data_IF_533096557171
#
_entry.id   IF_533096557171
#
_cell.length_a   1.000
_cell.length_b   1.000
_cell.length_c   1.000
_cell.angle_alpha   90.00
_cell.angle_beta   90.00
_cell.angle_gamma   90.00
#
_symmetry.space_group_name_H-M   'P 1'
#
loop_
_entity.id
_entity.type
_entity.pdbx_description
1 polymer ?
#
# COMPACT_ATOMS: atom_id res chain seq x y z
N UNK A 1 -7.15 16.23 -31.61
CA UNK A 1 -6.22 17.09 -32.82
C UNK A 1 -5.22 18.11 -32.18
N UNK A 2 -4.25 17.55 -32.78
CA UNK A 2 -2.92 18.41 -32.43
C UNK A 2 -2.69 19.50 -33.93
N UNK A 3 -2.86 20.56 -33.21
CA UNK A 3 -2.51 21.99 -33.71
C UNK A 3 -1.76 21.81 -33.99
N UNK A 4 -1.35 21.54 -35.23
CA UNK A 4 -0.01 21.99 -36.10
C UNK A 4 0.67 23.50 -35.98
N UNK A 5 2.05 23.76 -35.42
CA UNK A 5 2.55 24.85 -35.40
C UNK A 5 2.90 25.72 -36.66
N UNK A 6 1.79 26.12 -36.54
CA UNK A 6 1.78 27.38 -37.79
C UNK A 6 3.40 28.49 -37.63
N UNK A 7 4.43 28.02 -38.35
CA UNK A 7 5.42 28.91 -38.43
C UNK A 7 5.07 29.91 -39.46
N UNK A 8 5.50 30.93 -39.39
CA UNK A 8 5.21 32.10 -40.46
C UNK A 8 5.82 31.84 -42.13
N UNK A 9 6.37 30.88 -41.96
CA UNK A 9 7.43 30.20 -43.28
C UNK A 9 6.41 29.55 -43.79
N UNK A 10 5.64 28.44 -43.38
CA UNK A 10 4.81 27.62 -43.43
C UNK A 10 3.18 27.97 -44.46
N UNK A 11 3.18 29.42 -43.92
CA UNK A 11 2.00 30.31 -44.46
C UNK A 11 2.03 31.13 -45.35
N UNK A 12 3.74 31.27 -45.59
CA UNK A 12 3.88 31.68 -46.96
C UNK A 12 4.01 30.65 -48.04
N UNK A 13 4.56 29.88 -47.44
CA UNK A 13 4.41 28.81 -48.65
C UNK A 13 3.29 28.10 -48.90
N UNK A 14 2.05 28.37 -48.22
CA UNK A 14 0.75 27.93 -48.87
C UNK A 14 0.16 29.19 -49.67
N UNK A 15 0.11 30.07 -49.44
CA UNK A 15 -0.25 31.60 -49.99
C UNK A 15 0.47 31.18 -51.46
N UNK A 16 1.81 30.78 -51.84
CA UNK A 16 2.57 31.02 -53.19
C UNK A 16 1.70 29.51 -53.87
N UNK A 17 1.81 28.97 -53.54
CA UNK A 17 1.58 27.54 -54.16
C UNK A 17 -0.40 27.71 -54.60
N UNK A 18 -0.97 28.79 -53.47
CA UNK A 18 -2.52 28.68 -54.19
C UNK A 18 -1.95 29.57 -55.39
N UNK A 19 -1.42 30.87 -55.81
CA UNK A 19 -1.21 31.92 -56.65
C UNK A 19 -0.93 31.87 -58.12
N UNK A 20 -0.02 30.23 -57.85
CA UNK A 20 0.56 29.94 -58.77
C UNK A 20 -0.36 28.85 -59.82
N UNK A 21 -1.77 28.50 -59.63
CA UNK A 21 -2.27 27.44 -60.18
C UNK A 21 -3.08 28.50 -61.34
N UNK A 22 -2.67 29.76 -61.22
CA UNK A 22 -3.66 30.26 -62.54
C UNK A 22 -3.47 31.08 -63.87
N UNK A 23 -2.08 31.11 -63.91
CA UNK A 23 -1.31 31.42 -65.28
C UNK A 23 0.34 31.04 -65.11
N UNK A 24 0.14 29.44 -66.05
CA UNK A 24 1.23 29.69 -66.45
C UNK A 24 2.17 27.94 -67.04
N UNK A 25 1.67 27.78 -68.16
CA UNK A 25 1.55 26.68 -68.93
C UNK A 25 2.91 26.04 -69.40
N UNK A 26 4.24 27.08 -68.32
CA UNK A 26 5.48 26.34 -68.52
C UNK A 26 6.52 26.30 -67.83
N UNK A 27 6.27 26.72 -66.84
CA UNK A 27 6.51 26.67 -65.25
C UNK A 27 7.13 24.58 -64.84
N UNK A 28 8.28 24.20 -65.07
CA UNK A 28 8.71 23.06 -64.65
C UNK A 28 8.64 23.23 -62.80
N UNK A 29 7.30 23.04 -62.49
CA UNK A 29 7.67 22.20 -60.79
C UNK A 29 8.64 21.45 -61.01
N UNK A 30 9.35 21.77 -59.81
CA UNK A 30 10.07 20.79 -59.39
C UNK A 30 9.80 19.20 -58.71
N UNK A 31 9.06 18.57 -59.65
CA UNK A 31 8.14 16.97 -59.00
C UNK A 31 9.61 16.60 -58.27
N UNK A 32 10.74 16.59 -58.04
CA UNK A 32 11.31 16.21 -56.88
C UNK A 32 10.98 16.45 -55.52
N UNK A 33 10.51 16.01 -55.13
CA UNK A 33 9.66 15.75 -53.55
C UNK A 33 9.55 16.94 -52.79
N UNK A 34 8.86 17.46 -53.35
CA UNK A 34 8.70 18.75 -51.87
C UNK A 34 8.70 18.39 -50.45
N UNK A 35 8.75 18.81 -49.32
CA UNK A 35 8.92 17.81 -47.97
C UNK A 35 6.85 17.41 -47.53
N UNK A 36 6.84 16.48 -47.84
CA UNK A 36 5.93 15.66 -47.59
C UNK A 36 5.70 15.54 -46.09
N UNK A 37 4.97 15.29 -45.58
CA UNK A 37 4.92 14.40 -44.15
C UNK A 37 5.36 12.88 -44.47
N UNK A 38 4.83 12.39 -45.04
CA UNK A 38 5.42 10.95 -45.26
C UNK A 38 6.58 11.14 -45.61
N UNK A 39 7.49 12.23 -46.46
CA UNK A 39 9.16 12.12 -46.32
C UNK A 39 9.63 12.78 -45.32
N UNK A 40 9.27 13.04 -44.45
CA UNK A 40 9.66 13.79 -43.41
C UNK A 40 9.71 13.12 -42.33
N UNK A 41 8.54 12.08 -41.81
CA UNK A 41 8.58 11.68 -40.73
C UNK A 41 7.96 9.89 -40.82
N UNK A 42 8.10 9.81 -42.16
CA UNK A 42 8.07 8.42 -42.65
C UNK A 42 7.02 6.98 -41.73
N UNK A 43 6.12 7.84 -41.62
CA UNK A 43 4.68 7.24 -41.02
C UNK A 43 4.45 5.95 -41.84
N UNK A 44 4.21 4.59 -40.60
CA UNK A 44 4.29 4.13 -41.05
C UNK A 44 2.47 3.62 -40.52
N UNK A 45 1.39 3.55 -41.01
CA UNK A 45 0.09 3.35 -40.92
C UNK A 45 -0.39 1.92 -39.91
N UNK A 46 0.80 1.17 -39.80
CA UNK A 46 0.19 -0.09 -39.15
C UNK A 46 0.58 0.14 -37.89
N UNK A 47 1.53 1.16 -37.62
CA UNK A 47 1.43 1.34 -36.06
C UNK A 47 1.09 2.62 -35.39
N UNK A 48 -0.43 3.04 -36.16
CA UNK A 48 -1.50 3.45 -35.34
C UNK A 48 -2.28 2.26 -34.50
N UNK A 49 -2.58 3.10 -33.56
CA UNK A 49 -3.30 2.41 -32.75
C UNK A 49 -4.93 2.52 -32.53
N UNK A 50 -5.87 2.02 -32.15
CA UNK A 50 -6.86 2.21 -31.39
C UNK A 50 -7.61 3.46 -30.71
N UNK A 51 -8.33 3.88 -30.95
CA UNK A 51 -8.80 5.06 -29.87
C UNK A 51 -8.94 4.48 -28.47
N UNK A 52 -8.44 5.06 -28.06
CA UNK A 52 -8.11 4.47 -26.14
C UNK A 52 -7.56 3.05 -25.87
N UNK A 53 -6.47 2.95 -26.68
CA UNK A 53 -5.51 1.89 -26.66
C UNK A 53 -4.77 2.28 -26.08
N UNK A 54 -3.95 1.58 -24.97
CA UNK A 54 -3.22 2.15 -23.81
C UNK A 54 -1.62 2.61 -24.76
N UNK A 55 -0.90 2.35 -25.63
CA UNK A 55 -0.18 2.30 -26.46
C UNK A 55 -0.68 4.02 -27.53
N UNK A 56 -1.51 4.54 -27.13
CA UNK A 56 -2.34 6.09 -28.04
C UNK A 56 -1.34 6.91 -26.95
N UNK A 57 -1.03 8.12 -27.53
CA UNK A 57 -0.76 9.32 -26.97
C UNK A 57 -0.95 9.90 -26.26
N UNK A 58 -2.60 10.13 -26.38
CA UNK A 58 -3.41 11.00 -25.53
C UNK A 58 -4.02 9.84 -24.44
N UNK A 59 -3.71 8.62 -24.28
CA UNK A 59 -3.33 7.88 -23.13
C UNK A 59 -3.59 7.93 -21.91
N UNK A 60 -3.83 7.57 -20.87
CA UNK A 60 -4.18 7.49 -19.45
C UNK A 60 -2.01 7.44 -18.81
N UNK A 61 -1.80 6.38 -19.89
CA UNK A 61 -0.55 5.67 -19.67
C UNK A 61 0.85 6.73 -20.19
N UNK A 62 0.05 7.53 -21.11
CA UNK A 62 1.13 8.34 -21.68
C UNK A 62 1.05 9.53 -20.85
N UNK A 63 0.13 9.96 -20.19
CA UNK A 63 0.17 11.18 -19.55
C UNK A 63 0.97 10.82 -17.84
N UNK A 64 0.49 9.24 -17.39
CA UNK A 64 1.09 8.81 -16.28
C UNK A 64 2.99 8.93 -16.31
N UNK A 65 3.13 8.88 -17.87
CA UNK A 65 4.49 8.31 -18.04
C UNK A 65 5.38 9.77 -17.69
N UNK A 66 4.56 10.80 -18.84
CA UNK A 66 4.86 11.84 -18.88
C UNK A 66 5.20 12.61 -17.17
N UNK A 67 4.34 12.32 -16.02
CA UNK A 67 4.06 13.43 -14.94
C UNK A 67 5.17 12.44 -14.25
N UNK A 68 5.68 11.27 -14.58
CA UNK A 68 6.50 10.41 -13.57
C UNK A 68 8.19 10.78 -13.83
N UNK A 69 7.88 11.44 -14.76
CA UNK A 69 9.04 11.91 -15.97
C UNK A 69 9.48 12.89 -15.50
N UNK A 70 8.66 14.47 -15.09
CA UNK A 70 8.33 15.21 -14.96
C UNK A 70 8.90 15.60 -13.21
N UNK A 71 8.36 14.42 -12.50
CA UNK A 71 8.59 14.60 -10.67
C UNK A 71 9.93 14.21 -10.78
N UNK A 72 10.32 12.97 -11.58
CA UNK A 72 11.79 12.79 -11.35
C UNK A 72 12.76 13.75 -11.73
N UNK A 73 12.51 14.72 -12.97
CA UNK A 73 13.10 15.93 -13.14
C UNK A 73 13.35 17.01 -12.30
N UNK A 74 12.10 17.51 -11.42
CA UNK A 74 11.83 18.41 -10.85
C UNK A 74 12.71 17.79 -9.34
N UNK A 75 12.87 16.80 -8.70
CA UNK A 75 13.73 16.24 -7.82
C UNK A 75 15.26 16.29 -7.78
N UNK A 76 15.09 15.83 -9.55
CA UNK A 76 16.86 16.47 -9.73
C UNK A 76 17.50 17.60 -9.62
N UNK A 77 16.32 18.78 -10.01
CA UNK A 77 16.80 20.16 -9.76
C UNK A 77 16.60 20.63 -8.53
N UNK A 78 15.98 20.03 -7.16
CA UNK A 78 15.54 20.32 -5.89
C UNK A 78 17.13 20.46 -4.86
N UNK A 79 18.04 19.65 -5.31
CA UNK A 79 19.54 18.72 -4.65
C UNK A 79 19.19 17.70 -3.87
N UNK A 80 19.71 17.12 -3.10
CA UNK A 80 19.94 15.86 -2.60
C UNK A 80 19.35 15.90 -0.89
N UNK A 81 19.78 16.87 -0.44
CA UNK A 81 19.36 17.02 1.22
C UNK A 81 17.94 17.32 1.79
N UNK A 82 17.15 18.18 0.76
CA UNK A 82 16.20 18.64 1.19
C UNK A 82 15.11 18.12 1.01
N UNK A 83 15.23 16.54 -0.06
CA UNK A 83 13.85 16.16 -0.56
C UNK A 83 14.04 14.47 -0.46
N UNK A 84 13.48 13.64 -0.16
CA UNK A 84 12.77 11.81 0.01
C UNK A 84 12.45 11.60 -1.69
N UNK A 85 13.15 10.69 -2.38
CA UNK A 85 13.39 11.26 -3.75
C UNK A 85 12.03 9.93 -3.66
N UNK A 86 11.51 10.22 -4.77
CA UNK A 86 9.61 9.38 -5.16
C UNK A 86 10.29 7.80 -5.50
N UNK A 87 11.30 7.70 -5.66
CA UNK A 87 12.01 6.04 -5.60
C UNK A 87 12.09 5.56 -4.33
N UNK A 88 12.22 5.82 -3.28
CA UNK A 88 12.77 5.84 -2.23
C UNK A 88 11.33 5.79 -1.48
N UNK A 89 10.18 6.69 -1.44
CA UNK A 89 9.12 6.62 -0.93
C UNK A 89 7.96 5.66 -1.42
N UNK A 90 7.95 5.25 -3.00
CA UNK A 90 6.75 4.95 -3.92
C UNK A 90 8.19 4.11 -4.99
N UNK A 91 8.36 2.84 -4.58
CA UNK A 91 9.44 2.09 -4.75
C UNK A 91 8.73 1.19 -6.23
N UNK A 92 7.45 0.83 -5.78
CA UNK A 92 6.28 0.39 -6.73
C UNK A 92 5.89 1.19 -7.69
N UNK A 93 6.10 1.98 -7.89
CA UNK A 93 5.58 2.75 -9.35
C UNK A 93 6.81 2.95 -10.43
N UNK A 94 8.41 2.40 -10.00
CA UNK A 94 8.90 2.27 -11.05
C UNK A 94 8.94 1.06 -11.61
N UNK A 95 8.62 -0.59 -10.93
CA UNK A 95 8.13 -1.76 -11.29
C UNK A 95 6.36 -1.58 -11.64
N UNK A 96 5.79 -0.87 -11.55
CA UNK A 96 4.38 -1.08 -11.92
C UNK A 96 4.32 -1.23 -13.78
N UNK A 97 4.19 -2.12 -14.24
CA UNK A 97 3.90 -2.96 -15.13
C UNK A 97 2.30 -2.27 -15.93
N UNK A 98 2.68 -1.49 -16.84
CA UNK A 98 1.22 -0.83 -17.53
C UNK A 98 1.11 -2.02 -18.90
N UNK A 99 -0.08 -2.40 -18.11
CA UNK A 99 -0.87 -3.92 -19.34
C UNK A 99 -2.12 -2.82 -18.69
N UNK A 100 -3.36 -3.63 -20.00
CA UNK A 100 -4.73 -2.99 -20.44
C UNK A 100 -5.38 -3.31 -18.66
N UNK A 101 -4.87 -4.39 -17.17
CA UNK A 101 -5.51 -5.00 -16.19
C UNK A 101 -5.54 -3.55 -16.19
N UNK A 102 -4.12 -3.09 -15.53
CA UNK A 102 -3.50 -1.70 -14.86
C UNK A 102 -4.23 -0.65 -15.04
N UNK A 103 -4.82 -0.55 -16.07
CA UNK A 103 -5.48 0.85 -16.61
C UNK A 103 -7.32 0.09 -16.61
N UNK A 104 -7.90 -0.69 -16.92
CA UNK A 104 -9.18 -0.58 -17.15
C UNK A 104 -9.45 -1.42 -15.88
N UNK A 105 -8.74 -1.70 -14.77
CA UNK A 105 -9.35 -3.01 -14.19
C UNK A 105 -10.10 -2.34 -12.23
N UNK A 106 -10.99 -2.11 -12.50
CA UNK A 106 -11.70 -1.32 -10.98
C UNK A 106 -10.98 -2.37 -9.77
N UNK A 107 -10.27 -1.50 -9.11
CA UNK A 107 -9.80 -2.36 -7.73
C UNK A 107 -10.09 -0.86 -6.40
N UNK A 108 -10.23 -1.69 -5.39
CA UNK A 108 -10.49 -0.79 -3.92
C UNK A 108 -9.28 -0.24 -3.74
N UNK A 109 -9.55 1.00 -3.23
CA UNK A 109 -8.52 1.82 -3.29
C UNK A 109 -7.77 1.09 -1.68
N UNK A 110 -8.19 0.86 -1.00
CA UNK A 110 -7.95 0.52 0.17
C UNK A 110 -7.10 -0.87 0.51
N UNK A 111 -7.06 -1.76 -0.45
CA UNK A 111 -6.59 -2.83 -0.92
C UNK A 111 -5.46 -2.23 -1.56
N UNK A 112 -5.14 -1.45 -2.54
CA UNK A 112 -4.23 -1.24 -2.95
C UNK A 112 -3.02 -0.38 -1.84
N UNK A 113 -3.77 0.54 -0.94
CA UNK A 113 -3.26 1.05 0.45
C UNK A 113 -2.82 0.05 1.27
N UNK A 114 -3.02 -0.89 1.73
CA UNK A 114 -2.75 -2.30 2.08
C UNK A 114 -1.36 -2.98 1.43
N UNK A 115 -1.73 -3.19 -0.03
CA UNK A 115 -0.34 -3.66 -0.22
C UNK A 115 0.83 -2.98 -0.40
N UNK A 116 0.82 -1.82 -0.28
CA UNK A 116 1.59 -0.90 -0.59
C UNK A 116 2.24 -0.37 1.00
N UNK A 117 1.80 -0.40 2.11
CA UNK A 117 1.82 -0.66 3.00
C UNK A 117 2.86 -2.38 4.06
N UNK A 118 2.59 -3.21 3.14
CA UNK A 118 2.50 -4.58 3.34
C UNK A 118 4.21 -4.55 2.72
N UNK A 119 4.55 -4.08 1.49
CA UNK A 119 5.50 -4.34 0.56
C UNK A 119 6.63 -3.05 1.50
N UNK A 120 6.12 -2.02 1.56
CA UNK A 120 7.40 -1.00 2.88
C UNK A 120 8.00 -1.60 3.79
N UNK A 121 6.88 -2.82 4.96
CA UNK A 121 7.40 -3.58 5.97
C UNK A 121 8.28 -4.67 5.57
N UNK A 122 7.73 -5.67 4.68
CA UNK A 122 8.17 -6.52 4.12
C UNK A 122 9.73 -6.62 4.14
N UNK A 123 10.50 -5.89 3.69
CA UNK A 123 11.65 -5.39 3.78
C UNK A 123 12.73 -5.87 5.33
N UNK A 124 11.75 -4.90 6.22
CA UNK A 124 12.02 -5.03 7.58
C UNK A 124 12.12 -6.21 8.70
N UNK A 125 10.63 -6.82 8.15
CA UNK A 125 10.32 -8.10 8.31
C UNK A 125 11.59 -9.30 8.00
N UNK A 126 11.68 -9.61 6.86
CA UNK A 126 12.67 -10.68 5.93
C UNK A 126 14.00 -10.06 6.96
N UNK A 127 14.75 -8.92 7.15
CA UNK A 127 15.82 -9.00 8.19
C UNK A 127 15.79 -9.39 9.88
N UNK A 128 14.21 -9.33 10.10
CA UNK A 128 14.33 -9.86 11.58
C UNK A 128 14.34 -11.41 11.47
N UNK A 129 13.31 -11.93 10.51
CA UNK A 129 12.88 -13.33 10.73
C UNK A 129 13.09 -14.21 9.02
N UNK A 130 13.76 -14.13 8.85
CA UNK A 130 13.81 -14.84 6.94
C UNK A 130 12.55 -16.05 6.99
N UNK A 131 11.59 -16.18 6.09
CA UNK A 131 10.52 -16.98 5.60
C UNK A 131 9.42 -16.61 6.87
N UNK A 132 9.61 -15.97 7.56
CA UNK A 132 7.82 -15.58 8.41
C UNK A 132 7.34 -14.47 7.44
N UNK A 133 6.12 -14.72 7.46
CA UNK A 133 5.27 -14.12 6.89
C UNK A 133 4.74 -12.20 7.56
N UNK A 134 4.30 -11.24 6.92
CA UNK A 134 4.35 -10.20 7.74
C UNK A 134 3.05 -10.24 8.54
N UNK A 135 1.95 -10.99 8.33
CA UNK A 135 0.70 -11.21 9.24
C UNK A 135 1.33 -11.84 9.90
N UNK A 136 2.02 -12.57 10.20
CA UNK A 136 2.87 -13.57 11.12
C UNK A 136 3.52 -12.94 12.51
N UNK A 137 4.09 -11.78 11.59
CA UNK A 137 5.13 -10.94 12.26
C UNK A 137 4.58 -9.80 13.15
N UNK A 138 3.38 -9.42 12.49
CA UNK A 138 2.20 -9.00 13.29
C UNK A 138 1.25 -9.36 14.50
N UNK A 139 1.42 -10.74 14.24
CA UNK A 139 0.35 -11.41 15.28
C UNK A 139 1.85 -11.82 17.10
N UNK A 140 2.66 -11.38 16.74
CA UNK A 140 3.86 -12.00 17.42
C UNK A 140 4.13 -10.23 18.49
N UNK A 141 4.03 -8.94 17.11
CA UNK A 141 4.43 -7.98 17.47
C UNK A 141 3.66 -7.61 18.81
N UNK A 142 3.99 -6.79 19.70
CA UNK A 142 3.37 -6.08 21.22
C UNK A 142 3.00 -4.80 21.02
N UNK A 143 3.92 -3.91 20.46
CA UNK A 143 3.96 -2.34 20.37
C UNK A 143 3.91 -2.11 18.35
N UNK A 144 3.15 -1.63 18.34
CA UNK A 144 2.41 -0.27 18.96
C UNK A 144 1.05 -0.90 19.46
N UNK A 145 0.16 -0.48 20.25
CA UNK A 145 -0.92 -0.63 21.16
C UNK A 145 -2.06 -1.16 19.93
N UNK A 146 -2.14 -1.05 18.94
CA UNK A 146 -3.31 -1.98 17.98
C UNK A 146 -2.85 -3.26 17.72
N UNK A 147 -1.30 -3.60 18.13
CA UNK A 147 -1.25 -4.90 18.00
C UNK A 147 -1.46 -5.50 19.81
N UNK A 148 -1.32 -6.81 19.71
CA UNK A 148 -1.03 -7.97 18.55
C UNK A 148 -1.94 -8.17 17.56
N UNK A 149 -2.14 -7.95 16.33
CA UNK A 149 -3.19 -8.38 15.01
C UNK A 149 -2.51 -9.49 14.53
N UNK A 150 -3.62 -10.27 14.80
CA UNK A 150 -3.85 -11.95 14.06
C UNK A 150 -5.03 -12.06 12.88
N UNK A 151 -4.46 -11.81 11.67
CA UNK A 151 -4.89 -11.61 10.81
C UNK A 151 -6.35 -13.42 10.30
N UNK A 152 -5.67 -13.94 10.73
CA UNK A 152 -6.78 -15.23 10.32
C UNK A 152 -7.58 -15.17 11.80
N UNK A 153 -7.55 -15.05 12.98
CA UNK A 153 -8.36 -14.99 13.69
C UNK A 153 -9.56 -14.21 13.74
N UNK A 154 -8.87 -12.47 13.49
CA UNK A 154 -10.01 -11.63 13.14
C UNK A 154 -11.21 -12.43 11.81
N UNK A 155 -10.48 -13.14 10.55
CA UNK A 155 -11.45 -13.69 9.78
C UNK A 155 -12.21 -14.63 10.04
N UNK A 156 -11.45 -15.71 11.10
CA UNK A 156 -12.43 -16.43 11.26
C UNK A 156 -13.90 -15.96 12.59
N UNK A 157 -13.17 -15.20 13.53
CA UNK A 157 -14.37 -14.14 14.31
C UNK A 157 -15.32 -13.70 13.11
N UNK A 158 -14.99 -12.59 11.76
CA UNK A 158 -15.99 -12.77 10.84
C UNK A 158 -16.69 -13.49 10.22
N UNK A 159 -16.46 -14.85 10.02
CA UNK A 159 -16.90 -15.52 9.63
C UNK A 159 -18.00 -16.00 10.65
N UNK A 160 -17.54 -16.64 11.79
CA UNK A 160 -18.52 -16.88 12.95
C UNK A 160 -19.14 -15.91 13.48
N UNK A 161 -19.16 -14.80 13.35
CA UNK A 161 -20.32 -13.72 13.24
C UNK A 161 -21.39 -13.61 11.87
N UNK A 162 -21.02 -13.79 10.76
CA UNK A 162 -21.31 -13.66 9.82
C UNK A 162 -22.65 -14.73 9.83
N UNK A 163 -22.46 -15.96 10.41
CA UNK A 163 -23.10 -16.95 10.46
C UNK A 163 -23.95 -17.38 12.02
N UNK A 164 -24.04 -15.90 12.36
CA UNK A 164 -24.70 -15.08 13.79
C UNK A 164 -24.18 -16.65 14.99
N UNK A 165 -22.93 -17.13 14.96
CA UNK A 165 -22.37 -17.87 15.73
C UNK A 165 -21.37 -17.45 16.35
N UNK A 166 -21.11 -18.05 18.24
CA UNK A 166 -19.61 -17.46 18.15
C UNK A 166 -18.89 -18.74 18.51
N UNK A 167 -17.72 -18.80 18.82
CA UNK A 167 -16.56 -19.99 18.97
C UNK A 167 -17.38 -20.84 20.24
N UNK A 168 -17.59 -19.82 21.23
CA UNK A 168 -17.78 -20.28 23.04
C UNK A 168 -19.15 -21.31 22.22
N UNK A 169 -20.36 -20.71 21.42
CA UNK A 169 -21.19 -21.75 21.10
C UNK A 169 -21.19 -23.30 20.72
N UNK A 170 -19.82 -22.86 19.24
CA UNK A 170 -19.40 -23.82 18.82
C UNK A 170 -18.68 -24.88 19.62
N UNK A 171 -18.06 -24.20 20.67
CA UNK A 171 -17.79 -25.28 21.40
C UNK A 171 -18.63 -26.08 22.43
N UNK A 172 -19.96 -25.18 22.85
CA UNK A 172 -20.74 -26.01 23.42
C UNK A 172 -21.53 -26.74 22.63
N UNK A 173 -21.92 -27.01 21.67
CA UNK A 173 -22.48 -28.21 20.64
C UNK A 173 -21.74 -29.27 20.40
N UNK A 174 -20.02 -28.53 20.67
CA UNK A 174 -19.58 -29.67 19.82
C UNK A 174 -18.69 -30.63 21.21
N UNK A 175 -18.83 -30.25 22.11
CA UNK A 175 -17.75 -30.65 23.04
C UNK A 175 -19.07 -31.78 24.38
N UNK A 176 -18.60 -32.99 24.57
CA UNK A 176 -19.31 -33.98 24.82
C UNK A 176 -19.45 -33.57 26.26
N UNK A 177 -18.56 -32.84 26.87
CA UNK A 177 -17.65 -32.75 27.86
C UNK A 177 -19.12 -31.46 28.43
N UNK A 178 -19.34 -30.23 27.93
CA UNK A 178 -20.48 -29.42 28.23
C UNK A 178 -21.64 -30.36 29.00
N UNK A 179 -21.78 -29.20 30.28
CA UNK A 179 -21.38 -28.17 30.23
C UNK A 179 -20.17 -28.12 31.67
N UNK A 180 -19.06 -27.72 31.84
CA UNK A 180 -17.79 -27.75 32.70
C UNK A 180 -17.97 -27.68 33.76
N UNK A 181 -19.39 -26.20 33.95
CA UNK A 181 -19.54 -26.21 35.64
C UNK A 181 -20.43 -27.52 36.23
N UNK A 182 -20.25 -28.58 35.60
CA UNK A 182 -20.76 -29.63 36.50
C UNK A 182 -19.52 -30.38 37.24
N UNK A 183 -18.34 -30.65 36.92
CA UNK A 183 -16.86 -30.68 37.54
C UNK A 183 -16.41 -30.05 38.51
N UNK A 184 -15.67 -31.14 38.64
CA UNK A 184 -14.83 -30.45 40.41
C UNK A 184 -13.63 -29.51 40.12
N UNK A 185 -13.36 -29.80 38.55
CA UNK A 185 -12.17 -29.26 38.34
C UNK A 185 -12.14 -27.39 37.15
N UNK A 186 -13.18 -26.90 37.87
CA UNK A 186 -14.19 -26.05 37.18
C UNK A 186 -12.37 -24.64 36.42
N UNK A 187 -11.40 -24.53 37.14
CA UNK A 187 -10.44 -23.52 36.91
C UNK A 187 -9.22 -23.87 35.98
N UNK A 188 -9.14 -25.54 35.37
CA UNK A 188 -7.86 -26.39 34.64
C UNK A 188 -8.79 -27.18 33.86
N UNK A 189 -7.69 -27.72 32.72
CA UNK A 189 -8.16 -28.27 31.17
C UNK A 189 -9.10 -27.23 30.38
N UNK A 190 -10.21 -28.09 29.84
CA UNK A 190 -11.05 -28.11 28.47
C UNK A 190 -11.73 -26.50 29.24
N UNK A 191 -12.07 -26.70 30.45
CA UNK A 191 -13.13 -25.54 30.91
C UNK A 191 -12.56 -24.19 30.86
N UNK A 192 -11.22 -23.77 31.35
CA UNK A 192 -10.63 -22.51 30.60
C UNK A 192 -10.24 -21.79 29.45
N UNK A 193 -9.30 -23.23 28.81
CA UNK A 193 -9.47 -23.22 26.99
C UNK A 193 -10.53 -22.30 26.71
N UNK A 194 -11.87 -22.60 27.16
CA UNK A 194 -13.06 -22.59 26.48
C UNK A 194 -13.75 -21.08 26.85
N UNK A 195 -12.90 -20.78 28.01
CA UNK A 195 -13.66 -19.43 28.27
C UNK A 195 -12.00 -18.84 27.66
N UNK A 196 -11.37 -19.09 27.69
CA UNK A 196 -10.36 -18.39 27.05
C UNK A 196 -10.21 -17.92 25.16
N UNK A 197 -10.91 -19.27 24.64
CA UNK A 197 -11.74 -19.18 23.50
C UNK A 197 -12.91 -18.57 23.23
N UNK A 198 -13.79 -17.87 24.08
CA UNK A 198 -14.38 -17.44 24.47
C UNK A 198 -14.37 -15.76 24.85
N UNK A 199 -13.53 -15.40 24.79
CA UNK A 199 -13.13 -13.84 25.11
C UNK A 199 -12.99 -13.39 23.63
N UNK A 200 -13.09 -14.36 22.46
CA UNK A 200 -12.58 -13.39 21.69
C UNK A 200 -11.59 -12.70 21.24
N UNK A 201 -10.06 -12.77 22.13
CA UNK A 201 -9.22 -12.55 22.25
C UNK A 201 -8.34 -12.84 21.57
N UNK A 202 -7.01 -12.81 20.72
CA UNK A 202 -6.00 -13.14 19.98
C UNK A 202 -4.96 -14.41 21.14
N UNK A 203 -4.56 -15.22 20.34
CA UNK A 203 -3.82 -15.80 21.13
C UNK A 203 -2.88 -14.93 21.94
N UNK A 204 -2.13 -13.96 21.22
CA UNK A 204 -1.01 -13.71 21.91
C UNK A 204 -1.97 -12.62 23.07
N UNK A 205 -2.77 -11.64 22.69
CA UNK A 205 -3.67 -11.23 23.54
C UNK A 205 -4.10 -11.35 24.87
N UNK A 206 -4.22 -12.68 24.61
CA UNK A 206 -4.56 -13.49 25.93
C UNK A 206 -3.00 -14.08 26.42
N UNK A 207 -2.08 -14.06 25.80
CA UNK A 207 -0.62 -14.56 26.77
C UNK A 207 -0.06 -13.00 27.41
N UNK A 208 -0.76 -12.00 26.70
CA UNK A 208 0.12 -10.48 27.62
C UNK A 208 -0.92 -10.53 28.73
N UNK A 209 -2.20 -11.08 29.18
CA UNK A 209 -3.32 -11.23 29.75
C UNK A 209 -3.00 -12.10 31.20
N UNK A 210 -2.03 -13.13 30.57
CA UNK A 210 -2.09 -14.07 31.97
C UNK A 210 -0.76 -14.59 31.73
N UNK A 211 0.55 -14.17 31.31
CA UNK A 211 2.14 -13.81 31.71
C UNK A 211 2.07 -12.89 32.95
N UNK A 212 3.38 -13.99 33.76
CA UNK A 212 3.58 -14.10 34.85
C UNK A 212 4.27 -12.32 35.09
N UNK A 213 4.53 -11.41 36.08
CA UNK A 213 5.24 -10.31 35.99
C UNK A 213 6.62 -10.75 36.10
N UNK A 214 7.17 -9.57 35.69
CA UNK A 214 8.90 -10.45 35.68
C UNK A 214 9.30 -9.40 36.68
N UNK A 215 10.16 -10.45 37.57
CA UNK A 215 10.85 -9.74 38.87
C UNK A 215 12.50 -9.35 38.61
N UNK A 216 12.58 -9.78 37.48
CA UNK A 216 14.40 -9.01 37.07
C UNK A 216 14.77 -8.13 36.67
N UNK A 217 15.47 -7.24 36.56
CA UNK A 217 15.64 -6.11 35.91
C UNK A 217 15.64 -6.28 34.83
N UNK A 218 16.51 -7.14 34.14
CA UNK A 218 16.82 -7.71 32.83
C UNK A 218 15.04 -7.74 31.64
N UNK A 219 13.91 -8.48 32.88
CA UNK A 219 13.33 -9.25 32.06
C UNK A 219 12.55 -7.65 31.80
N UNK A 220 11.97 -7.26 33.26
CA UNK A 220 11.56 -5.80 32.85
C UNK A 220 11.84 -4.79 31.79
N UNK A 221 13.37 -4.71 31.51
CA UNK A 221 13.37 -4.35 30.63
C UNK A 221 13.14 -4.47 29.16
N UNK A 222 13.22 -5.69 29.13
CA UNK A 222 12.72 -6.51 27.87
C UNK A 222 11.13 -6.37 27.52
N UNK A 223 10.39 -6.52 28.85
CA UNK A 223 8.98 -6.17 28.60
C UNK A 223 8.27 -4.81 28.52
N UNK A 224 9.37 -3.66 28.88
CA UNK A 224 8.88 -2.22 28.52
C UNK A 224 9.39 -2.03 27.22
N UNK A 225 10.65 -2.75 26.78
CA UNK A 225 11.41 -2.47 25.23
C UNK A 225 9.79 -3.29 24.39
N UNK A 226 9.60 -4.50 24.28
CA UNK A 226 8.85 -5.24 23.59
C UNK A 226 7.14 -4.56 23.39
N UNK A 227 6.91 -4.44 24.86
CA UNK A 227 5.47 -3.95 25.27
C UNK A 227 5.25 -2.53 24.77
N UNK A 228 6.00 -1.58 24.80
CA UNK A 228 5.86 -0.30 25.20
C UNK A 228 7.09 0.68 24.32
N UNK A 229 7.64 -0.18 23.98
CA UNK A 229 9.00 0.63 22.95
C UNK A 229 10.04 1.50 23.72
N UNK A 230 10.42 1.47 25.22
CA UNK A 230 10.83 2.31 25.89
C UNK A 230 12.16 1.48 26.39
N UNK A 231 13.32 1.56 26.22
CA UNK A 231 14.35 1.03 26.83
C UNK A 231 14.73 0.98 28.26
N UNK A 232 13.57 1.30 29.03
CA UNK A 232 13.51 1.80 30.82
C UNK A 232 13.54 0.03 31.25
N UNK A 233 14.12 -0.16 32.41
CA UNK A 233 13.91 -1.34 33.58
C UNK A 233 13.33 -0.79 34.77
N UNK A 234 12.23 0.57 34.19
CA UNK A 234 11.69 1.12 35.55
C UNK A 234 10.18 2.08 35.05
N UNK A 235 9.30 2.23 35.84
CA UNK A 235 8.18 2.60 35.63
C UNK A 235 8.24 4.51 35.16
N UNK A 236 9.39 4.91 35.79
CA UNK A 236 9.61 6.69 35.67
C UNK A 236 9.47 7.14 34.39
N UNK A 237 9.51 7.07 33.42
CA UNK A 237 9.30 7.15 31.83
C UNK A 237 7.82 7.41 32.03
N UNK A 238 7.26 6.44 32.53
CA UNK A 238 5.54 6.48 32.21
C UNK A 238 4.79 7.71 33.30
N UNK A 239 5.60 7.87 34.27
CA UNK A 239 5.30 8.82 35.12
C UNK A 239 4.53 9.89 34.19
N UNK A 240 4.92 10.46 33.08
CA UNK A 240 4.61 11.91 32.81
C UNK A 240 3.87 10.82 31.69
N UNK A 241 2.73 11.56 31.65
CA UNK A 241 1.30 11.53 31.02
C UNK A 241 1.47 11.55 29.56
N UNK A 242 2.22 12.57 29.02
CA UNK A 242 2.55 12.79 27.62
C UNK A 242 3.69 11.69 26.83
N UNK A 243 4.41 10.95 27.43
CA UNK A 243 4.85 9.81 27.38
C UNK A 243 4.18 8.63 26.98
N UNK A 244 3.15 8.82 28.24
CA UNK A 244 2.32 7.07 28.29
C UNK A 244 1.21 7.21 27.25
N UNK A 245 0.56 8.60 27.11
CA UNK A 245 -0.29 8.83 26.11
C UNK A 245 0.31 8.21 24.78
N UNK A 246 1.64 9.02 24.30
CA UNK A 246 2.27 8.65 22.65
C UNK A 246 2.59 7.38 22.91
N UNK A 247 2.96 7.06 23.96
CA UNK A 247 3.66 4.97 23.50
C UNK A 247 2.34 4.36 23.58
N UNK A 248 1.12 5.11 24.19
CA UNK A 248 -0.18 3.81 23.93
C UNK A 248 -0.90 4.31 22.97
N UNK A 249 -0.58 5.36 22.16
CA UNK A 249 -1.72 6.10 21.07
C UNK A 249 -2.89 6.53 21.88
N UNK A 250 -3.32 6.97 22.86
CA UNK A 250 -4.04 7.31 23.60
C UNK A 250 -4.62 9.14 23.96
N UNK A 251 -5.83 9.24 23.98
CA UNK A 251 -5.83 10.75 24.08
C UNK A 251 -5.26 11.08 25.49
N UNK A 252 -5.08 11.80 26.49
CA UNK A 252 -5.31 12.34 27.57
C UNK A 252 -6.74 12.20 27.99
N UNK A 253 -7.68 12.42 27.44
CA UNK A 253 -9.28 12.41 28.20
C UNK A 253 -9.44 10.74 28.18
N UNK A 254 -8.70 10.10 27.47
CA UNK A 254 -8.64 8.69 27.79
C UNK A 254 -8.00 7.45 28.85
N UNK A 255 -7.29 8.50 28.93
CA UNK A 255 -6.03 8.21 30.55
C UNK A 255 -6.83 8.15 31.70
N UNK A 256 -8.21 9.24 31.61
CA UNK A 256 -7.82 9.77 33.19
C UNK A 256 -9.81 9.12 33.34
N UNK A 257 -10.10 8.30 32.40
CA UNK A 257 -11.15 7.46 32.89
C UNK A 257 -11.25 5.99 32.95
#
# INVERSE_FOLDING_TARGET
MLLFRKNNLAQAVQTSVYSTQLQDNDSVVPTKGGPTWQTLFADDWREYCQNSAPEANDSPVSYLSWLYNQATNFESQMGVDNIIPLAVRRPDLAELMLDNDAINQVVPSLQLVNKVLEQSVTPYVNNIAPNISVSETLAATRYSTLLPYHYPHQQTLLSLKASDESLQNTIKKTDTAWPYFVKQNLRAGKAETAWQLGSDLAPEQQNILIENFADSTTELTNFYYQSLGLNSSNFEPFVNSDVLCQQLGITKEEMET
#
